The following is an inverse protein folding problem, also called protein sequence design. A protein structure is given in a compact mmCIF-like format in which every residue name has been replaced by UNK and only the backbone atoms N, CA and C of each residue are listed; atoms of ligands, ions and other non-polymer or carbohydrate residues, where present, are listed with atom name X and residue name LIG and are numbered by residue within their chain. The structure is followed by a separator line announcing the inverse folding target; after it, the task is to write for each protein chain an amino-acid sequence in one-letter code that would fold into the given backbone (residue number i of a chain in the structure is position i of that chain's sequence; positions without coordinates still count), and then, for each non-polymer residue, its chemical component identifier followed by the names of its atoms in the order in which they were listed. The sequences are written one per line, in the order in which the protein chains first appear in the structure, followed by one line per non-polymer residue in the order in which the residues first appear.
data_IF_500896041631
#
_entry.id   IF_500896041631
#
_cell.length_a   1.000
_cell.length_b   1.000
_cell.length_c   1.000
_cell.angle_alpha   90.00
_cell.angle_beta   90.00
_cell.angle_gamma   90.00
#
_symmetry.space_group_name_H-M   'P 1'
#
loop_
_entity.id
_entity.type
_entity.pdbx_description
1 polymer ?
#
# COMPACT_ATOMS: atom_id res chain seq x y z
N UNK A 1 27.87 -9.57 -1.94
CA UNK A 1 26.70 -10.58 -1.17
C UNK A 1 25.77 -10.55 -0.24
N UNK A 2 25.98 -8.88 0.50
CA UNK A 2 24.68 -8.28 1.71
C UNK A 2 23.47 -8.04 0.93
N UNK A 3 23.76 -7.61 -0.41
CA UNK A 3 22.62 -6.25 -1.25
C UNK A 3 22.24 -7.47 -1.98
N UNK A 4 22.32 -8.69 -2.07
CA UNK A 4 21.14 -9.36 -3.08
C UNK A 4 20.31 -10.23 -2.11
N UNK A 5 20.49 -10.35 -1.17
CA UNK A 5 19.40 -10.57 0.13
C UNK A 5 18.46 -9.66 0.21
N UNK A 6 18.88 -8.57 0.51
CA UNK A 6 17.97 -7.46 0.90
C UNK A 6 17.13 -6.98 -0.68
N UNK A 7 17.63 -7.11 -1.58
CA UNK A 7 17.15 -6.80 -2.88
C UNK A 7 15.78 -7.84 -3.29
N UNK A 8 16.21 -9.09 -2.75
CA UNK A 8 14.79 -9.85 -2.90
C UNK A 8 13.99 -9.75 -1.44
N UNK A 9 14.50 -9.21 -0.11
CA UNK A 9 13.60 -9.14 0.18
C UNK A 9 12.46 -7.77 -0.19
N UNK A 10 13.15 -6.86 -0.72
CA UNK A 10 12.60 -5.37 -0.87
C UNK A 10 11.72 -5.89 -2.28
N UNK A 11 11.89 -6.93 -2.83
CA UNK A 11 10.63 -7.77 -4.05
C UNK A 11 10.06 -8.72 -3.63
N UNK A 12 10.14 -8.97 -2.68
CA UNK A 12 8.66 -9.86 -1.78
C UNK A 12 8.26 -8.89 -1.64
N UNK A 13 8.30 -7.54 -0.90
CA UNK A 13 7.53 -6.83 0.15
C UNK A 13 6.72 -6.54 -1.18
N UNK A 14 7.46 -5.59 -2.03
CA UNK A 14 6.91 -5.12 -3.33
C UNK A 14 6.00 -6.20 -3.78
N UNK A 15 6.15 -7.24 -4.07
CA UNK A 15 4.90 -8.19 -4.53
C UNK A 15 3.95 -8.37 -3.32
N UNK A 16 3.89 -8.65 -2.13
CA UNK A 16 2.91 -8.51 -1.43
C UNK A 16 2.05 -7.04 -0.93
N UNK A 17 2.54 -6.18 -1.16
CA UNK A 17 1.74 -4.57 -1.04
C UNK A 17 1.28 -5.02 -2.76
N UNK A 18 1.48 -5.29 -3.83
CA UNK A 18 0.88 -4.91 -4.75
C UNK A 18 -0.80 -6.47 -4.60
N UNK A 19 -0.21 -7.35 -4.10
CA UNK A 19 -1.54 -7.87 -3.52
C UNK A 19 -2.82 -7.23 -2.67
N UNK A 20 -2.04 -7.08 -1.43
CA UNK A 20 -2.64 -6.24 -0.86
C UNK A 20 -3.54 -5.03 -0.93
N UNK A 21 -2.38 -3.73 -1.31
CA UNK A 21 -3.45 -2.59 -2.29
C UNK A 21 -4.14 -2.89 -3.05
N UNK A 22 -4.15 -4.13 -3.68
CA UNK A 22 -5.20 -4.63 -4.80
C UNK A 22 -6.58 -4.83 -4.52
N UNK A 23 -6.34 -5.67 -3.68
CA UNK A 23 -7.24 -6.21 -2.56
C UNK A 23 -8.59 -4.32 -2.22
N UNK A 24 -7.81 -3.87 -1.49
CA UNK A 24 -8.77 -2.84 -0.95
C UNK A 24 -9.16 -2.09 -1.99
N UNK A 25 -8.87 -1.79 -3.40
CA UNK A 25 -9.65 -0.72 -4.12
C UNK A 25 -10.48 -1.56 -4.79
N UNK A 26 -10.56 -2.80 -5.17
CA UNK A 26 -11.05 -3.96 -5.54
C UNK A 26 -12.20 -3.92 -4.98
N UNK A 27 -12.37 -4.00 -3.30
CA UNK A 27 -13.33 -4.73 -2.69
C UNK A 27 -14.28 -3.35 -2.58
N UNK A 28 -13.44 -1.72 -2.50
CA UNK A 28 -13.96 -0.57 -2.38
C UNK A 28 -15.11 -0.66 -3.68
N UNK A 29 -14.50 -1.03 -4.50
CA UNK A 29 -15.00 -1.13 -6.63
C UNK A 29 -16.12 -1.59 -6.06
N UNK A 30 -16.39 -3.18 -5.50
CA UNK A 30 -17.31 -3.58 -5.17
C UNK A 30 -18.28 -3.49 -4.94
N UNK A 31 -18.11 -2.06 -3.53
CA UNK A 31 -19.10 -1.60 -2.76
C UNK A 31 -19.77 -0.43 -3.51
N UNK A 32 -19.53 -0.39 -5.11
CA UNK A 32 -20.44 0.69 -5.55
C UNK A 32 -19.78 2.34 -5.12
N UNK A 33 -19.24 2.49 -4.24
CA UNK A 33 -18.38 3.67 -4.06
C UNK A 33 -19.82 4.69 -3.51
N UNK A 34 -20.83 3.75 -2.97
CA UNK A 34 -21.45 4.69 -1.80
C UNK A 34 -20.84 4.31 -0.42
N UNK A 35 -21.01 4.74 0.68
CA UNK A 35 -21.19 6.87 0.06
C UNK A 35 -20.15 7.32 -1.17
N UNK A 36 -19.89 8.08 -1.56
CA UNK A 36 -19.02 8.56 -2.90
C UNK A 36 -17.97 9.25 -2.04
N UNK A 37 -18.18 10.29 -1.58
CA UNK A 37 -17.03 10.93 -0.31
C UNK A 37 -17.96 10.77 1.11
N UNK A 38 -16.36 9.10 1.54
CA UNK A 38 -15.36 9.32 1.47
C UNK A 38 -14.55 8.26 0.60
N UNK A 39 -15.53 7.38 -0.08
CA UNK A 39 -14.61 6.13 -0.73
C UNK A 39 -13.83 6.41 -1.97
N UNK A 40 -14.58 7.45 -2.77
CA UNK A 40 -13.41 8.04 -3.71
C UNK A 40 -12.33 7.74 -3.27
N UNK A 41 -12.20 8.60 -2.17
CA UNK A 41 -10.86 9.29 -1.87
C UNK A 41 -9.83 7.79 -1.59
N UNK A 42 -10.27 6.80 -0.66
CA UNK A 42 -9.82 5.67 -0.69
C UNK A 42 -9.49 4.88 -1.83
N UNK A 43 -10.81 4.71 -2.62
CA UNK A 43 -9.84 4.07 -4.17
C UNK A 43 -8.75 5.21 -5.15
N UNK A 44 -8.79 6.13 -4.65
CA UNK A 44 -7.64 7.13 -5.61
C UNK A 44 -6.36 6.53 -5.43
N UNK A 45 -6.30 6.93 -3.54
CA UNK A 45 -5.33 6.48 -2.52
C UNK A 45 -4.66 5.24 -2.73
N UNK A 46 -5.66 4.12 -2.94
CA UNK A 46 -5.05 2.72 -3.04
C UNK A 46 -4.29 2.56 -4.41
N UNK A 47 -5.46 3.08 -5.40
CA UNK A 47 -4.94 3.00 -6.78
C UNK A 47 -3.53 3.30 -7.37
N UNK A 48 -3.65 4.81 -6.95
CA UNK A 48 -2.75 5.68 -7.15
C UNK A 48 -0.99 5.05 -6.50
N UNK A 49 -1.26 4.37 -5.56
CA UNK A 49 0.17 3.64 -4.51
C UNK A 49 -0.12 2.59 -5.71
N UNK A 50 -0.78 1.63 -5.72
CA UNK A 50 -0.59 0.16 -6.70
C UNK A 50 -0.13 0.44 -7.68
N UNK A 51 -0.58 1.69 -8.52
CA UNK A 51 0.73 2.10 -9.66
C UNK A 51 1.44 2.31 -9.85
N UNK A 52 2.18 3.33 -8.40
CA UNK A 52 3.64 3.84 -8.20
C UNK A 52 4.49 2.58 -7.72
N UNK A 53 3.57 1.70 -6.92
CA UNK A 53 4.69 0.11 -5.99
C UNK A 53 5.29 -0.24 -7.45
N UNK A 54 3.76 -0.55 -8.81
CA UNK A 54 3.87 -1.70 -9.53
C UNK A 54 5.44 -0.85 -11.02
N UNK A 55 5.29 0.34 -10.81
CA UNK A 55 6.46 1.26 -11.61
C UNK A 55 7.89 0.64 -10.86
N UNK A 56 8.13 0.98 -9.42
CA UNK A 56 9.07 0.71 -8.69
C UNK A 56 9.49 -0.95 -8.44
N UNK A 57 8.78 -1.74 -8.73
CA UNK A 57 8.91 -3.57 -8.73
C UNK A 57 9.19 -3.37 -10.45
N UNK A 58 8.80 -2.81 -11.35
CA UNK A 58 9.33 -2.91 -12.54
C UNK A 58 11.60 -1.94 -13.00
N UNK A 59 11.04 -0.70 -12.47
CA UNK A 59 12.60 -0.17 -12.24
C UNK A 59 13.63 -1.18 -11.32
N UNK A 60 12.86 -2.17 -10.21
CA UNK A 60 13.97 -3.06 -9.64
C UNK A 60 14.38 -4.09 -10.75
N UNK A 61 13.34 -4.45 -11.38
CA UNK A 61 13.84 -5.55 -11.92
C UNK A 61 14.60 -5.38 -13.64
N UNK A 62 14.48 -4.40 -14.05
CA UNK A 62 15.28 -3.61 -14.74
C UNK A 62 16.89 -3.36 -14.21
N UNK A 63 16.87 -3.76 -12.76
CA UNK A 63 18.95 -3.20 -12.31
C UNK A 63 19.14 -2.15 -12.81
N UNK A 64 17.83 -0.91 -12.52
CA UNK A 64 18.60 0.34 -12.84
C UNK A 64 19.47 0.93 -11.59
N UNK A 65 19.06 0.74 -10.91
CA UNK A 65 19.52 1.19 -9.30
C UNK A 65 21.15 1.02 -9.25
N UNK A 66 22.00 1.58 -9.96
CA UNK A 66 23.15 1.69 -10.19
C UNK A 66 23.99 2.01 -8.32
N UNK A 67 23.71 1.09 -7.48
CA UNK A 67 24.03 1.42 -5.97
C UNK A 67 24.26 2.81 -5.62
N UNK A 68 23.53 3.46 -6.34
CA UNK A 68 23.00 5.13 -5.90
C UNK A 68 22.50 5.32 -4.48
N UNK A 69 23.22 6.28 -3.48
CA UNK A 69 22.46 6.75 -2.30
C UNK A 69 20.86 7.59 -2.61
N UNK A 70 20.86 7.65 -3.83
CA UNK A 70 19.47 8.75 -4.33
C UNK A 70 19.11 7.52 -4.50
N UNK A 71 18.51 6.41 -4.78
CA UNK A 71 17.49 5.34 -5.03
C UNK A 71 16.99 4.85 -3.92
N UNK A 72 18.09 4.44 -2.64
CA UNK A 72 17.70 4.47 -1.67
C UNK A 72 16.68 5.40 -0.69
N UNK A 73 17.22 6.79 -0.73
CA UNK A 73 16.41 7.76 -0.61
C UNK A 73 14.90 8.04 -1.28
N UNK A 74 14.99 7.69 -2.19
CA UNK A 74 13.80 7.69 -3.15
C UNK A 74 12.54 6.43 -2.48
N UNK A 75 13.32 5.52 -2.72
CA UNK A 75 12.61 4.23 -2.10
C UNK A 75 12.08 4.47 -0.64
N UNK A 76 12.49 4.66 0.67
CA UNK A 76 12.31 4.96 1.57
C UNK A 76 11.12 6.03 1.80
N UNK A 77 11.63 7.28 1.02
CA UNK A 77 10.66 8.68 0.89
C UNK A 77 8.92 8.10 0.54
N UNK A 78 9.55 7.24 -0.91
CA UNK A 78 7.73 7.00 -1.26
C UNK A 78 7.26 5.79 -0.61
N UNK A 79 7.82 5.26 0.40
CA UNK A 79 7.24 3.89 0.89
C UNK A 79 6.35 4.69 2.22
N UNK A 80 7.61 5.56 2.86
CA UNK A 80 6.79 6.05 4.19
C UNK A 80 5.53 7.14 3.17
N UNK A 81 5.83 7.66 2.45
CA UNK A 81 4.38 8.32 1.87
C UNK A 81 3.13 7.88 1.86
N UNK A 82 3.28 6.19 0.99
CA UNK A 82 2.20 5.84 0.58
C UNK A 82 1.77 5.11 2.30
N UNK A 83 2.56 4.46 3.68
CA UNK A 83 2.21 4.75 4.63
C UNK A 83 1.22 5.21 4.90
N UNK A 84 1.65 6.42 4.73
CA UNK A 84 0.80 7.82 5.87
C UNK A 84 -0.55 7.99 4.65
N UNK A 85 -0.54 7.61 3.12
CA UNK A 85 -1.23 7.76 2.46
C UNK A 85 -2.85 7.03 2.66
N UNK A 86 -2.25 5.87 3.22
CA UNK A 86 -2.64 4.33 4.11
C UNK A 86 -3.36 4.38 4.81
N UNK A 87 -3.06 4.89 5.62
CA UNK A 87 -3.50 5.42 7.09
C UNK A 87 -4.44 6.71 7.01
N UNK A 88 -4.36 7.76 6.07
CA UNK A 88 -4.94 8.52 6.15
C UNK A 88 -6.49 7.49 5.59
N UNK A 89 -6.14 6.81 4.42
CA UNK A 89 -7.28 6.53 3.70
C UNK A 89 -8.09 5.04 5.08
N UNK A 90 -7.12 4.77 5.36
CA UNK A 90 -8.11 3.67 6.33
C UNK A 90 -9.04 4.43 7.27
N UNK A 91 -8.72 5.47 8.15
CA UNK A 91 -9.67 6.54 8.80
C UNK A 91 -10.85 6.33 8.37
N UNK A 92 -11.26 7.12 6.87
CA UNK A 92 -12.57 7.67 6.62
C UNK A 92 -13.09 5.78 6.42
N UNK A 93 -12.44 5.07 5.72
CA UNK A 93 -13.01 3.49 5.48
C UNK A 93 -14.05 2.98 6.65
N UNK A 94 -12.77 2.92 7.73
CA UNK A 94 -13.42 2.79 8.97
C UNK A 94 -14.54 3.37 9.54
N UNK A 95 -14.99 4.86 9.58
CA UNK A 95 -16.01 5.83 9.51
C UNK A 95 -17.08 5.20 9.12
N UNK A 96 -16.87 5.29 7.35
CA UNK A 96 -18.18 4.56 7.18
C UNK A 96 -18.66 3.07 7.10
N UNK A 97 -17.41 2.42 6.99
CA UNK A 97 -17.79 0.89 7.73
C UNK A 97 -19.13 0.98 8.95
N UNK A 98 -18.39 1.83 10.13
CA UNK A 98 -18.99 1.71 11.23
C UNK A 98 -20.33 2.33 11.20
N UNK A 99 -20.66 3.33 9.98
CA UNK A 99 -22.28 3.90 9.65
C UNK A 99 -22.80 3.69 8.87
N UNK A 100 -22.96 2.60 8.51
CA UNK A 100 -23.25 1.31 7.87
C UNK A 100 -24.31 0.16 9.01
N UNK A 101 -25.58 0.05 8.16
CA UNK A 101 -26.39 -0.38 9.28
C UNK A 101 -26.76 -2.09 8.65
N UNK A 102 -26.52 -2.98 9.49
CA UNK A 102 -26.47 -4.33 9.17
C UNK A 102 -27.43 -5.12 8.36
N UNK A 103 -28.24 -4.68 7.76
CA UNK A 103 -29.23 -4.79 6.80
C UNK A 103 -28.72 -5.43 5.04
N UNK A 104 -27.60 -4.09 5.22
CA UNK A 104 -26.79 -4.91 4.06
C UNK A 104 -25.56 -5.62 4.50
N UNK A 105 -25.21 -7.11 4.84
CA UNK A 105 -24.57 -7.70 5.51
C UNK A 105 -23.36 -8.15 4.40
N UNK A 106 -23.51 -7.98 2.81
CA UNK A 106 -22.64 -8.04 1.91
C UNK A 106 -22.12 -6.78 1.91
N UNK A 107 -22.58 -5.65 1.76
CA UNK A 107 -21.48 -4.75 1.52
C UNK A 107 -20.73 -3.82 3.24
N UNK A 108 -21.57 -4.59 4.00
CA UNK A 108 -20.97 -4.58 5.23
C UNK A 108 -19.49 -5.05 5.59
N UNK A 109 -19.76 -6.48 4.93
CA UNK A 109 -18.71 -7.11 4.75
C UNK A 109 -17.36 -6.87 3.95
N UNK A 110 -17.95 -6.30 3.02
CA UNK A 110 -16.71 -5.88 1.54
C UNK A 110 -16.31 -4.74 2.78
N UNK A 111 -16.67 -3.80 3.39
CA UNK A 111 -16.28 -2.67 3.60
C UNK A 111 -15.15 -2.68 5.00
N UNK A 112 -15.69 -3.94 5.68
CA UNK A 112 -14.64 -4.55 6.99
C UNK A 112 -13.68 -5.14 6.31
N UNK A 113 -13.42 -5.80 5.21
CA UNK A 113 -12.28 -6.74 4.55
C UNK A 113 -11.42 -5.41 4.19
N UNK A 114 -11.87 -4.52 3.54
CA UNK A 114 -11.31 -3.93 2.72
C UNK A 114 -10.73 -2.78 3.62
N UNK A 115 -11.01 -2.78 5.25
CA UNK A 115 -10.36 -1.86 6.33
C UNK A 115 -9.63 -2.51 6.95
N UNK A 116 -10.05 -3.72 6.99
CA UNK A 116 -8.75 -4.79 7.60
C UNK A 116 -7.80 -4.37 6.49
N UNK A 117 -7.30 -5.04 5.36
CA UNK A 117 -6.87 -5.33 4.89
C UNK A 117 -5.94 -3.95 4.01
N UNK A 118 -6.11 -2.75 4.16
CA UNK A 118 -5.89 -0.84 4.21
C UNK A 118 -4.99 -1.01 5.60
N UNK A 119 -5.56 -1.30 6.35
CA UNK A 119 -4.75 -1.60 7.90
C UNK A 119 -3.03 -2.62 7.70
N UNK A 120 -3.85 -3.48 7.32
CA UNK A 120 -2.04 -4.40 7.08
C UNK A 120 -1.77 -3.61 5.70
N UNK A 121 -1.80 -3.50 4.98
CA UNK A 121 -1.39 -2.70 3.65
C UNK A 121 -0.28 -1.79 4.25
N UNK A 122 -1.17 -1.00 5.11
CA UNK A 122 -0.42 0.52 5.96
C UNK A 122 1.23 -0.15 6.60
N UNK A 123 0.61 -1.37 7.71
CA UNK A 123 1.62 -1.65 8.56
C UNK A 123 2.87 -2.38 7.46
N UNK A 124 2.76 -3.03 5.98
CA UNK A 124 3.61 -3.76 5.06
C UNK A 124 4.56 -2.40 4.95
N UNK A 125 3.46 -1.00 4.24
CA UNK A 125 4.05 0.04 3.89
C UNK A 125 5.24 0.46 5.23
N UNK A 126 4.88 0.30 6.26
CA UNK A 126 6.01 0.95 7.48
C UNK A 126 7.11 0.06 7.33
N UNK A 127 6.56 -1.64 7.23
CA UNK A 127 7.85 -2.45 7.10
C UNK A 127 8.37 -2.10 6.47
N UNK A 128 8.53 -1.73 5.07
CA UNK A 128 8.64 -1.76 3.94
C UNK A 128 10.53 -0.99 4.01
N UNK A 129 9.20 0.57 4.58
CA UNK A 129 10.13 1.59 5.03
C UNK A 129 11.06 1.69 6.35
N UNK A 130 10.80 1.38 6.70
CA UNK A 130 12.23 0.77 7.61
C UNK A 130 13.11 -0.28 6.97
N UNK A 131 13.17 -1.57 6.44
CA UNK A 131 13.65 -1.93 6.06
C UNK A 131 14.82 -1.50 4.78
N UNK A 132 14.81 -0.57 4.09
CA UNK A 132 14.77 0.40 3.13
C UNK A 132 15.38 1.42 3.58
N UNK A 133 15.22 1.78 4.95
CA UNK A 133 16.23 2.85 5.95
C UNK A 133 17.04 1.75 6.29
N UNK A 134 17.25 0.90 6.35
CA UNK A 134 18.31 0.23 6.98
C UNK A 134 19.05 -0.06 6.29
N UNK A 135 18.64 0.04 4.78
CA UNK A 135 19.49 -0.61 3.62
C UNK A 135 20.02 0.80 3.46
N UNK A 136 19.40 1.81 3.63
CA UNK A 136 20.26 3.05 2.55
C UNK A 136 21.22 3.58 3.81
N UNK A 137 21.44 3.17 5.14
CA UNK A 137 22.27 3.03 5.86
C UNK A 137 23.97 2.12 5.77
N UNK A 138 23.21 1.64 4.88
CA UNK A 138 24.54 0.58 4.73
C UNK A 138 25.04 1.10 3.28
N UNK A 139 24.47 2.24 2.24
CA UNK A 139 25.47 2.63 1.40
C UNK A 139 26.08 3.90 1.75
#
# INVERSE_FOLDING_TARGET
MCSTVLDVDVFIYNFVLQVFGGLVWILVACTYIVPYNPQAYVMAVSVFCFVCTFLWMMVFMCGSHNNRNSWATADVFYHFLASVLYLSASVPLAMVTLAFNSSLTLIYQLNISAVVFSYLTTLLYVIHTIFSAIRWKTF
#
